data_IF_800098076376
#
_entry.id   IF_800098076376
#
_cell.length_a   1.000
_cell.length_b   1.000
_cell.length_c   1.000
_cell.angle_alpha   90.00
_cell.angle_beta   90.00
_cell.angle_gamma   90.00
#
_symmetry.space_group_name_H-M   'P 1'
#
loop_
_entity.id
_entity.type
_entity.pdbx_description
1 polymer ?
#
# COMPACT_ATOMS: atom_id res chain seq x y z
N UNK A 1 50.54 -7.86 -9.51
CA UNK A 1 49.45 -7.72 -8.86
C UNK A 1 48.72 -6.46 -9.03
N UNK A 2 48.44 -5.73 -9.92
CA UNK A 2 47.65 -4.66 -10.26
C UNK A 2 46.61 -4.10 -10.94
N UNK A 3 45.90 -5.69 -11.83
CA UNK A 3 45.05 -5.38 -12.54
C UNK A 3 43.58 -6.34 -12.15
N UNK A 4 43.76 -6.78 -11.22
CA UNK A 4 42.53 -7.51 -10.22
C UNK A 4 42.04 -6.59 -9.28
N UNK A 5 42.25 -5.60 -8.96
CA UNK A 5 41.38 -4.46 -8.17
C UNK A 5 40.18 -3.83 -9.20
N UNK A 6 39.95 -3.59 -10.23
CA UNK A 6 39.32 -3.25 -10.97
C UNK A 6 38.51 -4.13 -11.57
N UNK A 7 38.31 -5.20 -11.54
CA UNK A 7 37.35 -6.53 -11.47
C UNK A 7 36.03 -6.15 -10.49
N UNK A 8 36.51 -6.73 -9.54
CA UNK A 8 35.81 -5.83 -8.40
C UNK A 8 35.59 -5.13 -8.47
N UNK A 9 35.27 -3.40 -8.32
CA UNK A 9 34.62 -2.37 -8.57
C UNK A 9 33.71 -2.61 -9.58
N UNK A 10 33.88 -3.33 -10.67
CA UNK A 10 32.96 -3.47 -11.83
C UNK A 10 31.34 -4.60 -11.51
N UNK A 11 31.85 -5.14 -10.77
CA UNK A 11 30.95 -6.34 -10.00
C UNK A 11 30.13 -5.72 -8.91
N UNK A 12 30.80 -4.60 -8.04
CA UNK A 12 30.07 -4.23 -7.38
C UNK A 12 28.69 -2.75 -7.86
N UNK A 13 29.55 -2.20 -8.91
CA UNK A 13 28.31 -1.20 -9.61
C UNK A 13 27.25 -2.01 -10.11
N UNK A 14 27.23 -2.81 -10.77
CA UNK A 14 26.04 -3.61 -11.65
C UNK A 14 25.29 -3.70 -10.57
N UNK A 15 25.25 -4.84 -9.16
CA UNK A 15 24.56 -4.75 -8.41
C UNK A 15 23.99 -3.31 -7.81
N UNK A 16 24.81 -2.49 -7.88
CA UNK A 16 23.72 -1.40 -7.35
C UNK A 16 23.01 -0.45 -7.81
N UNK A 17 23.50 -0.47 -8.93
CA UNK A 17 22.29 0.36 -10.17
C UNK A 17 21.30 -0.28 -10.85
N UNK A 18 21.37 -1.44 -10.42
CA UNK A 18 19.92 -2.31 -10.66
C UNK A 18 19.08 -2.62 -9.39
N UNK A 19 19.50 -2.37 -8.48
CA UNK A 19 18.75 -1.80 -7.28
C UNK A 19 18.22 -0.20 -6.70
N UNK A 20 18.67 0.46 -7.69
CA UNK A 20 18.81 1.85 -8.16
C UNK A 20 17.67 2.01 -8.82
N UNK A 21 17.16 1.11 -9.63
CA UNK A 21 15.89 1.66 -10.72
C UNK A 21 14.84 1.10 -9.54
N UNK A 22 14.95 0.07 -9.36
CA UNK A 22 13.33 -0.27 -8.84
C UNK A 22 12.86 0.51 -7.71
N UNK A 23 14.22 1.42 -7.01
CA UNK A 23 13.64 2.11 -5.95
C UNK A 23 13.64 3.17 -6.72
N UNK A 24 13.95 3.48 -7.68
CA UNK A 24 13.58 5.06 -8.65
C UNK A 24 12.10 4.94 -8.84
N UNK A 25 11.39 3.65 -9.53
CA UNK A 25 10.34 3.18 -9.90
C UNK A 25 8.96 3.44 -8.57
N UNK A 26 9.36 2.76 -7.63
CA UNK A 26 8.86 3.12 -6.04
C UNK A 26 8.69 4.37 -5.59
N UNK A 27 9.76 4.88 -5.52
CA UNK A 27 9.42 6.54 -5.15
C UNK A 27 8.57 7.16 -6.35
N UNK A 28 8.77 7.16 -7.30
CA UNK A 28 7.94 7.67 -8.43
C UNK A 28 6.22 7.33 -8.13
N UNK A 29 6.19 6.11 -8.63
CA UNK A 29 4.87 5.37 -8.12
C UNK A 29 4.47 5.81 -6.83
N UNK A 30 4.82 5.98 -5.85
CA UNK A 30 4.17 6.94 -4.37
C UNK A 30 4.43 8.38 -4.36
N UNK A 31 5.22 9.12 -5.89
CA UNK A 31 4.42 9.99 -5.44
C UNK A 31 3.31 10.43 -6.68
N UNK A 32 3.07 10.01 -7.33
CA UNK A 32 2.57 10.23 -8.72
C UNK A 32 1.33 9.27 -8.63
N UNK A 33 0.96 8.09 -7.91
CA UNK A 33 -0.05 7.15 -8.30
C UNK A 33 -1.39 7.80 -7.55
N UNK A 34 -2.35 8.01 -7.94
CA UNK A 34 -3.81 8.24 -7.44
C UNK A 34 -4.86 7.87 -6.57
N UNK A 35 -4.15 6.48 -6.21
CA UNK A 35 -4.74 5.75 -4.81
C UNK A 35 -3.90 6.25 -3.81
N UNK A 36 -3.02 6.45 -3.65
CA UNK A 36 -1.99 7.08 -2.66
C UNK A 36 -2.37 8.76 -2.78
N UNK A 37 -2.42 9.62 -3.75
CA UNK A 37 -3.12 10.81 -3.45
C UNK A 37 -4.58 11.03 -2.74
N UNK A 38 -5.59 9.87 -3.02
CA UNK A 38 -6.72 9.79 -2.28
C UNK A 38 -6.33 9.20 -1.00
N UNK A 39 -5.54 8.54 -0.67
CA UNK A 39 -5.32 8.49 0.70
C UNK A 39 -4.47 9.77 1.48
N UNK A 40 -3.75 10.77 0.79
CA UNK A 40 -2.88 11.87 1.32
C UNK A 40 -4.37 12.68 1.23
N UNK A 41 -5.31 12.91 0.68
CA UNK A 41 -6.45 13.74 0.66
C UNK A 41 -7.10 13.46 1.93
N UNK A 42 -7.56 11.64 2.27
CA UNK A 42 -8.11 11.48 3.61
C UNK A 42 -7.54 12.27 4.85
N UNK A 43 -6.17 11.93 4.55
CA UNK A 43 -5.11 12.37 5.90
C UNK A 43 -5.34 14.03 6.07
N UNK A 44 -5.44 14.58 4.78
CA UNK A 44 -5.47 16.15 4.94
C UNK A 44 -7.03 16.56 5.38
N UNK A 45 -7.88 15.71 4.74
CA UNK A 45 -9.55 15.77 5.53
C UNK A 45 -9.30 15.68 6.97
N UNK A 46 -8.02 14.90 7.82
CA UNK A 46 -8.68 14.55 9.03
C UNK A 46 -7.93 15.07 9.75
N UNK A 47 -6.98 15.81 9.20
CA UNK A 47 -5.99 17.19 9.14
C UNK A 47 -6.76 18.42 9.86
N UNK A 48 -7.45 18.92 8.41
CA UNK A 48 -8.72 19.92 8.77
C UNK A 48 -9.81 19.68 10.02
N UNK A 49 -10.73 18.02 9.84
CA UNK A 49 -10.95 18.09 11.42
C UNK A 49 -10.21 18.18 12.67
N UNK A 50 -9.42 18.09 12.81
CA UNK A 50 -8.51 18.97 13.85
C UNK A 50 -8.97 20.82 13.90
N UNK A 51 -8.88 21.03 13.04
CA UNK A 51 -8.84 22.62 13.10
C UNK A 51 -10.35 22.57 13.40
N UNK A 52 -10.96 22.08 12.73
CA UNK A 52 -13.14 21.67 13.34
C UNK A 52 -13.12 21.84 14.63
N UNK A 53 -12.19 21.12 15.29
CA UNK A 53 -12.20 20.66 16.54
C UNK A 53 -12.77 22.12 17.29
N UNK A 54 -11.88 22.85 17.02
CA UNK A 54 -11.85 24.32 18.08
C UNK A 54 -12.72 24.99 17.29
N UNK A 55 -14.38 24.70 18.06
CA UNK A 55 -15.36 25.45 18.54
C UNK A 55 -15.89 26.19 19.59
N UNK A 56 -16.46 27.13 19.64
CA UNK A 56 -17.65 27.34 20.81
C UNK A 56 -18.77 27.25 19.72
N UNK A 57 -19.93 26.84 21.20
CA UNK A 57 -21.69 27.07 20.75
C UNK A 57 -21.36 28.20 19.84
N UNK A 58 -22.80 28.87 19.21
CA UNK A 58 -23.03 29.76 18.52
C UNK A 58 -23.63 30.96 19.32
N UNK A 59 -23.16 32.19 19.26
CA UNK A 59 -23.72 33.11 20.18
C UNK A 59 -24.58 33.33 19.72
N UNK A 60 -26.08 33.11 20.78
CA UNK A 60 -27.49 33.21 20.66
C UNK A 60 -28.02 34.62 20.92
N UNK A 61 -28.52 35.50 20.20
CA UNK A 61 -29.36 36.67 19.53
C UNK A 61 -30.57 36.26 20.05
N UNK A 62 -31.10 36.90 20.75
CA UNK A 62 -32.55 36.74 20.83
C UNK A 62 -33.13 38.29 21.01
N UNK A 63 -34.21 38.56 20.28
CA UNK A 63 -35.08 39.60 20.19
C UNK A 63 -36.85 39.01 20.51
N UNK A 64 -37.43 39.58 21.37
CA UNK A 64 -38.94 39.42 21.83
C UNK A 64 -39.64 41.03 21.89
N UNK A 65 -40.66 41.24 21.27
CA UNK A 65 -41.75 41.99 21.81
C UNK A 65 -43.07 41.70 22.59
N UNK A 66 -43.41 42.38 23.39
CA UNK A 66 -44.44 41.94 24.76
C UNK A 66 -45.53 42.23 23.93
N UNK A 67 -46.45 41.78 23.40
CA UNK A 67 -48.22 41.94 23.07
C UNK A 67 -48.42 42.49 24.60
N UNK A 68 -48.56 41.60 25.83
CA UNK A 68 -49.22 42.19 27.12
C UNK A 68 -47.51 42.21 27.87
N UNK A 69 -48.28 43.70 28.29
CA UNK A 69 -46.95 44.61 28.59
C UNK A 69 -46.37 43.99 30.18
N UNK A 70 -45.30 43.36 30.83
CA UNK A 70 -45.12 43.72 31.90
C UNK A 70 -44.70 45.26 32.92
N UNK A 71 -45.89 45.04 33.68
CA UNK A 71 -45.87 46.38 34.48
C UNK A 71 -44.27 46.12 35.79
N UNK A 72 -43.89 47.26 35.55
CA UNK A 72 -43.05 47.18 36.71
C UNK A 72 -42.80 48.96 37.53
N UNK A 73 -42.29 48.88 38.83
CA UNK A 73 -42.44 50.20 39.34
C UNK A 73 -41.92 51.67 38.49
N UNK A 74 -41.25 51.44 37.55
CA UNK A 74 -40.58 52.25 36.69
C UNK A 74 -41.58 52.57 34.97
N UNK A 75 -42.36 51.62 34.80
CA UNK A 75 -43.52 51.61 34.22
C UNK A 75 -42.99 50.43 33.56
N UNK A 76 -43.75 50.16 32.05
CA UNK A 76 -43.92 48.93 31.18
C UNK A 76 -42.78 48.87 30.53
N UNK A 77 -42.53 47.22 30.17
CA UNK A 77 -41.65 46.67 29.29
C UNK A 77 -42.34 46.34 28.10
N UNK A 78 -41.55 46.98 26.80
CA UNK A 78 -42.10 46.87 25.77
C UNK A 78 -40.67 45.49 24.48
N UNK A 79 -40.19 45.67 24.94
CA UNK A 79 -39.36 44.38 24.42
C UNK A 79 -38.05 43.67 25.26
N UNK A 80 -37.64 42.73 24.48
CA UNK A 80 -36.46 41.92 25.22
C UNK A 80 -35.57 41.59 24.11
N UNK A 81 -34.51 42.42 24.24
CA UNK A 81 -33.40 41.84 23.07
C UNK A 81 -31.13 41.56 23.87
N UNK A 82 -31.31 40.44 23.46
CA UNK A 82 -30.55 39.32 24.73
C UNK A 82 -29.66 39.31 23.68
N UNK A 83 -28.16 38.93 24.55
CA UNK A 83 -27.39 37.60 23.70
C UNK A 83 -26.95 36.79 24.55
N UNK A 84 -26.25 35.98 24.50
CA UNK A 84 -25.92 34.58 25.09
C UNK A 84 -25.14 33.93 24.28
N UNK A 85 -23.68 34.04 25.19
CA UNK A 85 -22.56 32.99 24.74
C UNK A 85 -22.69 31.62 25.68
N UNK A 86 -22.70 29.92 25.17
CA UNK A 86 -22.17 29.04 26.15
C UNK A 86 -20.95 28.79 25.69
N UNK A 87 -20.23 28.28 27.18
CA UNK A 87 -18.94 27.91 26.51
C UNK A 87 -18.94 26.59 27.53
N UNK A 88 -18.17 25.72 26.80
CA UNK A 88 -17.86 24.63 27.19
C UNK A 88 -17.13 24.19 28.70
N UNK A 89 -16.70 23.16 28.85
CA UNK A 89 -16.09 22.92 30.32
C UNK A 89 -14.72 23.16 29.95
N UNK A 90 -13.79 23.71 30.96
CA UNK A 90 -12.65 23.77 31.00
C UNK A 90 -12.07 22.31 30.54
N UNK A 91 -11.14 22.39 29.05
CA UNK A 91 -10.38 21.88 28.49
C UNK A 91 -11.51 20.29 27.64
N UNK A 92 -12.94 20.84 27.28
CA UNK A 92 -13.37 20.31 26.39
C UNK A 92 -13.05 20.45 24.98
N UNK A 93 -12.78 21.34 24.44
CA UNK A 93 -12.25 21.73 23.53
C UNK A 93 -10.84 20.67 23.26
N UNK A 94 -10.15 20.89 23.84
CA UNK A 94 -8.93 20.30 23.81
C UNK A 94 -9.30 18.88 23.63
N UNK A 95 -9.88 18.07 24.33
CA UNK A 95 -10.63 16.86 24.39
C UNK A 95 -11.18 16.69 22.80
N UNK A 96 -11.68 17.73 22.27
CA UNK A 96 -12.08 17.56 21.11
C UNK A 96 -11.19 17.55 19.84
N UNK A 97 -9.75 18.10 19.61
CA UNK A 97 -9.01 18.75 19.45
C UNK A 97 -7.99 17.19 19.66
N UNK A 98 -7.37 16.65 20.71
CA UNK A 98 -7.05 15.25 21.12
C UNK A 98 -7.55 14.22 20.24
N UNK A 99 -8.89 14.30 19.87
CA UNK A 99 -9.94 13.25 19.59
C UNK A 99 -9.61 13.10 18.29
N UNK A 100 -10.04 14.24 17.26
CA UNK A 100 -9.49 14.40 16.05
C UNK A 100 -8.29 14.22 15.65
N UNK A 101 -6.89 14.57 16.37
CA UNK A 101 -5.89 14.60 16.04
C UNK A 101 -5.57 12.90 16.31
N UNK A 102 -5.75 12.41 16.99
CA UNK A 102 -5.74 10.32 17.21
C UNK A 102 -6.25 9.79 15.99
N UNK A 103 -7.35 10.70 15.33
CA UNK A 103 -7.85 10.35 14.24
C UNK A 103 -6.81 10.27 13.31
N UNK A 104 -6.81 11.35 13.15
CA UNK A 104 -5.41 11.93 11.92
C UNK A 104 -4.49 10.97 11.81
N UNK A 105 -3.57 10.80 13.03
CA UNK A 105 -3.01 10.14 13.34
C UNK A 105 -3.03 8.62 12.49
N UNK A 106 -4.44 7.91 12.52
CA UNK A 106 -4.42 6.45 12.04
C UNK A 106 -4.85 6.96 11.18
N UNK A 107 -5.70 8.14 10.17
CA UNK A 107 -5.07 8.16 8.34
C UNK A 107 -3.93 8.10 7.94
N UNK A 108 -2.92 8.57 8.82
CA UNK A 108 -1.52 8.61 8.37
C UNK A 108 -1.33 7.34 8.35
N UNK A 109 -1.49 6.65 9.45
CA UNK A 109 -0.95 5.19 8.94
C UNK A 109 -1.28 4.16 7.72
N UNK A 110 -2.50 4.63 7.32
CA UNK A 110 -3.14 4.29 6.61
C UNK A 110 -2.37 4.76 5.21
N UNK A 111 -2.55 5.59 4.62
CA UNK A 111 -1.20 6.54 4.12
C UNK A 111 -0.02 5.79 4.11
N UNK A 112 0.84 5.34 5.36
CA UNK A 112 1.58 4.59 5.41
C UNK A 112 1.59 2.66 4.41
N UNK A 113 0.63 2.91 5.19
CA UNK A 113 -0.15 1.14 4.48
C UNK A 113 -0.12 0.74 3.47
N UNK A 114 -1.03 2.06 2.81
CA UNK A 114 -1.14 2.34 1.48
C UNK A 114 0.13 1.99 0.23
N UNK A 115 1.20 3.10 0.76
CA UNK A 115 2.39 3.38 -0.05
C UNK A 115 3.70 2.03 0.10
N UNK A 116 3.52 0.65 1.17
CA UNK A 116 3.75 0.19 1.34
C UNK A 116 3.45 -0.83 0.45
N UNK A 117 2.10 -1.41 0.26
CA UNK A 117 1.10 -1.98 -0.27
C UNK A 117 1.86 -1.39 -1.42
N UNK A 118 1.85 -0.60 -2.53
CA UNK A 118 1.82 -0.02 -3.41
C UNK A 118 3.61 -0.58 -4.00
N UNK A 119 4.55 0.03 -2.92
CA UNK A 119 5.89 -0.44 -3.50
C UNK A 119 5.86 -2.33 -3.75
N UNK A 120 5.02 -2.91 -2.83
CA UNK A 120 5.28 -4.38 -3.26
C UNK A 120 4.71 -4.53 -4.48
N UNK A 121 3.54 -4.03 -5.13
CA UNK A 121 3.28 -3.89 -6.02
C UNK A 121 3.79 -3.89 -7.36
N UNK A 122 4.47 -2.77 -7.01
CA UNK A 122 5.65 -2.39 -8.38
C UNK A 122 6.41 -3.34 -8.21
N UNK A 123 7.27 -3.71 -7.27
CA UNK A 123 7.98 -4.37 -6.94
C UNK A 123 7.57 -6.04 -7.75
N UNK A 124 6.49 -6.25 -7.29
CA UNK A 124 6.27 -7.75 -7.95
C UNK A 124 6.03 -7.84 -9.56
N UNK A 125 5.32 -6.55 -10.10
CA UNK A 125 5.25 -6.10 -11.39
C UNK A 125 6.41 -6.21 -12.38
N UNK A 126 7.57 -5.17 -11.65
CA UNK A 126 8.87 -5.13 -12.35
C UNK A 126 9.22 -6.99 -12.66
N UNK A 127 9.21 -8.01 -11.17
CA UNK A 127 9.82 -8.81 -11.25
C UNK A 127 9.25 -10.39 -12.57
N UNK A 128 7.97 -9.47 -12.88
CA UNK A 128 7.00 -10.23 -13.59
C UNK A 128 7.27 -9.92 -15.20
N UNK A 129 7.82 -8.84 -15.13
CA UNK A 129 8.06 -8.31 -16.32
C UNK A 129 9.37 -8.50 -16.77
N UNK A 130 10.20 -8.95 -15.89
CA UNK A 130 12.16 -9.42 -15.98
C UNK A 130 11.67 -11.00 -16.43
N UNK A 131 11.28 -11.30 -15.72
CA UNK A 131 10.79 -13.27 -16.32
C UNK A 131 10.17 -13.10 -17.69
N UNK A 132 9.29 -12.28 -18.03
CA UNK A 132 8.67 -12.42 -19.88
C UNK A 132 10.10 -11.94 -20.51
N UNK A 133 10.55 -10.98 -19.95
CA UNK A 133 11.99 -10.72 -21.12
C UNK A 133 13.26 -11.56 -21.17
N UNK A 134 13.20 -12.34 -19.84
CA UNK A 134 14.50 -13.18 -19.83
C UNK A 134 13.60 -14.46 -20.47
N UNK A 135 12.62 -15.23 -20.68
CA UNK A 135 11.98 -16.47 -21.32
C UNK A 135 11.78 -15.90 -22.63
N UNK A 136 11.72 -14.29 -23.06
CA UNK A 136 11.66 -14.15 -24.58
C UNK A 136 13.29 -14.19 -25.24
N UNK A 137 13.86 -13.90 -24.29
CA UNK A 137 15.41 -14.02 -24.96
C UNK A 137 16.24 -15.53 -24.96
N UNK A 138 15.35 -16.45 -23.69
CA UNK A 138 16.09 -17.47 -23.81
C UNK A 138 15.12 -18.81 -25.28
N UNK A 139 13.83 -18.15 -25.74
CA UNK A 139 13.51 -18.28 -27.01
C UNK A 139 14.09 -17.79 -28.01
N UNK A 140 14.77 -16.91 -27.96
CA UNK A 140 15.40 -16.49 -28.77
C UNK A 140 16.88 -17.34 -29.05
N UNK A 141 17.64 -17.09 -28.21
CA UNK A 141 18.42 -18.37 -28.56
C UNK A 141 18.62 -19.53 -28.76
N UNK A 142 17.26 -20.23 -28.21
CA UNK A 142 17.09 -21.37 -28.77
C UNK A 142 16.58 -21.53 -30.15
N UNK A 143 15.40 -20.63 -30.97
CA UNK A 143 14.69 -20.46 -32.13
C UNK A 143 16.96 -20.63 -33.59
N UNK A 144 17.32 -19.92 -33.02
CA UNK A 144 19.14 -19.54 -33.36
C UNK A 144 19.44 -20.71 -33.24
N UNK A 145 19.22 -21.42 -32.20
CA UNK A 145 20.50 -22.89 -32.37
C UNK A 145 19.01 -23.97 -33.23
N UNK A 146 18.15 -23.80 -32.93
CA UNK A 146 17.04 -24.89 -33.80
C UNK A 146 17.56 -24.68 -35.65
N UNK A 147 17.68 -23.14 -35.85
CA UNK A 147 17.95 -22.79 -37.09
C UNK A 147 19.51 -23.77 -37.48
N UNK A 148 20.53 -23.32 -36.38
CA UNK A 148 21.65 -24.03 -36.41
C UNK A 148 21.84 -25.47 -36.83
N UNK A 149 20.74 -26.09 -35.68
CA UNK A 149 20.78 -27.77 -36.56
C UNK A 149 19.84 -28.33 -37.69
N UNK A 150 19.03 -27.06 -38.46
CA UNK A 150 18.51 -27.48 -39.54
C UNK A 150 19.09 -27.54 -40.86
N UNK A 151 20.32 -26.79 -40.14
CA UNK A 151 21.31 -26.50 -41.39
C UNK A 151 22.11 -27.74 -41.68
N UNK A 152 22.15 -28.10 -40.06
CA UNK A 152 22.91 -29.63 -40.19
C UNK A 152 22.52 -30.61 -40.65
N UNK A 153 21.03 -30.96 -39.99
CA UNK A 153 20.19 -31.81 -40.84
C UNK A 153 20.00 -31.73 -42.34
N UNK A 154 19.72 -30.80 -43.16
CA UNK A 154 19.97 -30.97 -44.43
C UNK A 154 20.54 -31.27 -45.30
N UNK A 155 22.19 -30.89 -44.42
CA UNK A 155 23.47 -31.42 -44.87
C UNK A 155 23.42 -32.49 -45.29
N UNK A 156 22.63 -33.03 -44.23
CA UNK A 156 22.80 -34.85 -43.55
C UNK A 156 22.18 -35.38 -44.39
N UNK A 157 20.67 -34.72 -44.70
CA UNK A 157 20.01 -35.49 -45.90
C UNK A 157 20.92 -35.41 -47.35
N UNK A 158 21.19 -34.48 -47.88
CA UNK A 158 22.13 -34.34 -49.42
C UNK A 158 22.88 -35.37 -49.13
N UNK A 159 23.68 -35.93 -48.37
CA UNK A 159 24.30 -36.74 -47.86
C UNK A 159 23.66 -38.33 -48.13
N UNK A 160 22.59 -38.32 -47.50
CA UNK A 160 21.79 -39.33 -47.50
C UNK A 160 21.92 -40.82 -46.00
N UNK A 161 22.58 -39.78 -45.02
CA UNK A 161 23.03 -40.35 -43.98
C UNK A 161 21.71 -39.19 -42.51
N UNK A 162 20.66 -38.60 -42.94
CA UNK A 162 18.94 -37.96 -42.38
C UNK A 162 17.94 -38.37 -43.44
N UNK A 163 16.85 -38.49 -42.21
CA UNK A 163 15.75 -38.21 -43.17
C UNK A 163 15.17 -36.67 -43.83
N UNK A 164 14.48 -36.76 -44.51
CA UNK A 164 13.49 -35.13 -44.46
C UNK A 164 12.37 -34.96 -43.09
N UNK A 165 11.79 -36.20 -42.70
CA UNK A 165 10.88 -36.38 -41.52
C UNK A 165 12.07 -35.48 -40.53
N UNK A 166 13.33 -35.92 -40.10
CA UNK A 166 14.21 -34.59 -38.97
C UNK A 166 14.16 -33.29 -39.41
N UNK A 167 14.16 -32.63 -40.72
CA UNK A 167 14.12 -31.37 -40.96
C UNK A 167 12.57 -30.83 -40.77
N UNK A 168 11.42 -31.98 -40.68
CA UNK A 168 10.42 -31.19 -40.75
C UNK A 168 9.83 -31.03 -39.56
N UNK A 169 10.48 -32.03 -38.19
CA UNK A 169 10.13 -31.88 -36.83
C UNK A 169 10.95 -30.57 -36.49
N UNK A 170 11.90 -30.38 -36.67
CA UNK A 170 12.81 -29.18 -36.51
C UNK A 170 11.65 -28.02 -37.27
N UNK A 171 11.52 -27.47 -38.06
CA UNK A 171 10.51 -26.65 -38.27
C UNK A 171 9.36 -26.86 -37.61
N UNK A 172 8.88 -27.46 -37.41
CA UNK A 172 7.96 -27.76 -36.24
C UNK A 172 8.21 -27.05 -35.08
N UNK A 173 9.26 -27.72 -34.37
CA UNK A 173 9.84 -26.68 -33.30
C UNK A 173 9.98 -26.09 -33.51
N UNK A 174 10.24 -24.96 -34.10
CA UNK A 174 10.89 -23.63 -34.26
C UNK A 174 9.38 -23.10 -34.69
N UNK A 175 8.35 -23.33 -34.87
CA UNK A 175 7.18 -22.76 -35.42
C UNK A 175 6.17 -22.83 -33.53
N UNK A 176 6.83 -23.90 -33.40
CA UNK A 176 6.41 -23.91 -32.19
C UNK A 176 6.65 -22.83 -30.97
N UNK A 177 8.52 -22.67 -30.83
CA UNK A 177 8.58 -21.45 -29.98
C UNK A 177 8.56 -20.56 -30.73
N UNK A 178 8.47 -19.96 -31.83
CA UNK A 178 8.10 -18.33 -32.56
C UNK A 178 6.44 -18.32 -31.60
N UNK A 179 5.82 -19.52 -31.82
CA UNK A 179 4.36 -18.96 -30.97
C UNK A 179 4.47 -18.80 -29.49
N UNK A 180 5.03 -19.35 -29.30
CA UNK A 180 5.63 -18.99 -27.62
C UNK A 180 6.05 -17.65 -27.42
N UNK A 181 7.04 -17.19 -28.11
CA UNK A 181 7.46 -15.90 -27.73
C UNK A 181 6.28 -15.10 -28.29
N UNK A 182 5.54 -15.12 -29.27
CA UNK A 182 4.53 -14.17 -30.00
C UNK A 182 3.65 -14.13 -28.72
N UNK A 183 3.53 -15.08 -28.19
CA UNK A 183 2.50 -15.14 -26.73
C UNK A 183 2.70 -13.95 -26.05
N UNK A 184 4.54 -14.39 -25.17
CA UNK A 184 5.10 -13.91 -24.54
C UNK A 184 5.17 -12.13 -25.01
N UNK A 185 5.33 -11.52 -26.03
CA UNK A 185 5.45 -10.29 -26.67
C UNK A 185 4.15 -9.46 -26.17
N UNK A 186 3.08 -10.62 -26.39
CA UNK A 186 1.36 -10.11 -26.10
C UNK A 186 1.50 -9.76 -24.65
N UNK A 187 1.83 -10.82 -23.58
CA UNK A 187 2.13 -10.88 -22.05
C UNK A 187 2.87 -9.95 -21.52
N UNK A 188 4.19 -9.24 -22.48
CA UNK A 188 4.97 -8.62 -21.72
C UNK A 188 4.17 -6.44 -22.41
N UNK A 189 3.75 -6.75 -23.21
CA UNK A 189 2.42 -5.19 -23.53
C UNK A 189 1.52 -5.52 -22.15
N UNK A 190 0.60 -6.09 -21.67
CA UNK A 190 0.12 -5.99 -20.85
C UNK A 190 0.30 -5.84 -19.51
N UNK A 191 1.37 -6.55 -19.51
CA UNK A 191 2.26 -6.26 -18.04
C UNK A 191 2.79 -4.81 -17.71
N UNK A 192 3.54 -4.15 -18.95
CA UNK A 192 3.86 -3.05 -19.20
C UNK A 192 2.87 -2.11 -18.64
N UNK A 193 1.93 -2.27 -19.41
CA UNK A 193 0.67 -1.35 -19.24
C UNK A 193 0.10 -1.61 -18.07
N UNK A 194 0.22 -2.26 -17.27
CA UNK A 194 -0.19 -3.01 -15.81
C UNK A 194 0.65 -1.50 -14.76
N UNK A 195 2.12 -2.17 -14.78
CA UNK A 195 3.26 -1.73 -14.63
C UNK A 195 3.53 0.04 -14.44
N UNK A 196 3.24 0.33 -15.66
CA UNK A 196 3.15 1.84 -16.01
C UNK A 196 1.82 2.70 -15.31
N UNK A 197 0.76 1.90 -15.66
CA UNK A 197 -0.85 2.08 -14.73
C UNK A 197 0.12 2.83 -12.89
N UNK A 198 0.39 1.52 -12.49
CA UNK A 198 0.94 2.00 -10.96
C UNK A 198 1.68 2.95 -10.34
N UNK A 199 2.53 3.23 -11.57
CA UNK A 199 3.63 4.90 -11.68
C UNK A 199 2.57 5.84 -12.58
N UNK A 200 1.52 5.79 -12.90
CA UNK A 200 0.21 6.86 -13.53
C UNK A 200 1.38 7.63 -14.46
N UNK A 201 2.17 6.28 -15.17
CA UNK A 201 3.00 6.99 -16.91
C UNK A 201 1.51 6.53 -17.65
N UNK A 202 2.10 7.37 -18.96
CA UNK A 202 1.26 6.71 -20.29
C UNK A 202 1.64 5.41 -21.04
N UNK A 203 0.95 4.74 -20.75
CA UNK A 203 0.72 3.12 -21.12
C UNK A 203 1.69 2.49 -21.76
N UNK A 204 2.66 3.32 -22.77
CA UNK A 204 3.59 3.03 -23.95
C UNK A 204 5.15 3.08 -23.37
N UNK A 205 5.00 3.83 -21.94
CA UNK A 205 6.30 4.22 -21.81
C UNK A 205 7.49 3.28 -21.59
N UNK A 206 8.50 3.31 -22.59
CA UNK A 206 9.44 2.48 -22.75
C UNK A 206 10.01 1.74 -21.16
N UNK A 207 10.06 0.49 -20.99
CA UNK A 207 10.93 0.14 -19.33
C UNK A 207 12.09 -0.54 -19.91
N UNK A 208 12.93 -0.30 -19.07
CA UNK A 208 14.45 -0.41 -18.75
C UNK A 208 14.19 -1.55 -17.47
N UNK A 209 14.76 -2.91 -18.21
CA UNK A 209 14.37 -3.66 -16.97
C UNK A 209 16.00 -4.74 -17.15
N UNK A 210 16.28 -4.86 -16.24
CA UNK A 210 17.77 -5.98 -16.14
C UNK A 210 17.45 -7.11 -17.16
N UNK A 211 18.39 -7.08 -18.02
CA UNK A 211 18.58 -8.51 -18.36
C UNK A 211 18.87 -9.93 -18.12
N UNK A 212 19.08 -9.95 -16.92
CA UNK A 212 19.07 -10.95 -16.15
C UNK A 212 19.92 -10.59 -14.88
N UNK A 213 19.18 -11.59 -13.62
CA UNK A 213 19.22 -11.49 -12.12
C UNK A 213 19.42 -13.01 -11.66
N UNK A 214 20.58 -12.76 -10.46
CA UNK A 214 20.71 -13.93 -9.92
C UNK A 214 20.41 -13.80 -8.69
N UNK A 215 20.04 -15.41 -7.76
CA UNK A 215 20.04 -15.76 -6.52
C UNK A 215 21.01 -15.72 -6.08
N UNK A 216 20.59 -14.48 -5.10
CA UNK A 216 22.32 -14.24 -3.83
C UNK A 216 22.10 -15.81 -3.05
N UNK A 217 23.92 -16.26 -2.90
CA UNK A 217 24.18 -17.42 -2.26
C UNK A 217 23.97 -16.80 -0.69
N UNK A 218 24.24 -15.85 -0.66
CA UNK A 218 23.99 -15.72 0.73
C UNK A 218 22.66 -15.52 1.56
N UNK A 219 21.86 -15.86 2.37
CA UNK A 219 20.86 -15.78 3.00
C UNK A 219 20.78 -14.57 4.01
N UNK A 220 19.78 -13.51 3.64
CA UNK A 220 19.21 -12.80 4.18
C UNK A 220 18.58 -13.55 5.83
N UNK A 221 18.70 -12.84 6.85
CA UNK A 221 18.29 -14.05 7.98
C UNK A 221 17.29 -12.56 8.56
N UNK A 222 15.89 -13.38 8.16
CA UNK A 222 14.68 -12.72 8.46
C UNK A 222 14.18 -12.60 9.83
N UNK A 223 14.39 -11.69 10.70
CA UNK A 223 13.94 -11.77 11.99
C UNK A 223 12.53 -11.68 12.23
N UNK A 224 11.60 -12.34 12.56
CA UNK A 224 9.83 -12.87 12.34
C UNK A 224 9.66 -11.37 13.69
N UNK A 225 10.61 -11.29 14.76
CA UNK A 225 10.11 -9.92 15.98
C UNK A 225 9.78 -9.25 15.15
N UNK A 226 10.48 -8.31 13.65
CA UNK A 226 10.16 -7.37 13.21
C UNK A 226 8.97 -7.13 12.54
N UNK A 227 8.00 -8.13 12.73
CA UNK A 227 6.94 -8.41 12.34
C UNK A 227 5.59 -7.26 13.11
N UNK A 228 5.88 -7.26 13.94
CA UNK A 228 5.35 -6.81 15.02
C UNK A 228 5.48 -4.87 14.32
N UNK A 229 6.58 -4.33 14.10
CA UNK A 229 6.58 -2.95 13.71
C UNK A 229 6.01 -3.36 11.98
N UNK A 230 5.23 -3.68 11.45
CA UNK A 230 4.25 -4.04 10.34
C UNK A 230 3.05 -2.81 10.61
N UNK A 231 3.41 -1.63 9.70
CA UNK A 231 2.38 -0.50 9.64
C UNK A 231 0.88 -0.81 9.52
N UNK A 232 0.26 -2.05 9.19
CA UNK A 232 -0.88 -2.69 9.39
C UNK A 232 -1.07 -2.97 10.73
N UNK A 233 -0.49 -3.62 11.90
CA UNK A 233 -0.43 -3.81 13.07
C UNK A 233 -0.24 -2.32 13.85
N UNK A 234 0.18 -1.54 13.38
CA UNK A 234 0.68 0.05 14.41
C UNK A 234 -0.65 1.03 13.91
N UNK A 235 -1.42 0.25 13.02
CA UNK A 235 -3.23 1.03 12.83
C UNK A 235 -3.62 0.59 13.52
N UNK A 236 -3.67 -0.51 14.53
CA UNK A 236 -4.49 -1.10 15.59
C UNK A 236 -4.34 0.02 17.00
N UNK A 237 -2.99 -0.08 16.90
CA UNK A 237 -2.47 0.92 18.18
C UNK A 237 -3.18 2.43 18.29
N UNK A 238 -3.22 3.00 17.18
CA UNK A 238 -3.83 4.16 16.42
C UNK A 238 -4.96 4.64 16.93
N UNK A 239 -5.84 3.06 16.64
CA UNK A 239 -7.52 3.25 16.71
C UNK A 239 -7.46 2.98 17.96
N UNK A 240 -6.85 2.32 18.57
CA UNK A 240 -6.44 2.06 19.90
C UNK A 240 -6.69 3.47 20.95
N UNK A 241 -5.50 4.39 20.41
CA UNK A 241 -5.61 5.72 20.99
C UNK A 241 -6.98 6.55 20.75
N UNK A 242 -7.02 6.53 19.45
CA UNK A 242 -8.34 7.32 19.48
C UNK A 242 -9.83 6.73 19.91
N UNK A 243 -10.00 5.51 20.59
CA UNK A 243 -10.72 5.28 21.49
C UNK A 243 -10.87 5.76 23.00
N UNK A 244 -9.49 5.91 22.90
CA UNK A 244 -9.43 6.47 24.25
C UNK A 244 -9.39 7.60 24.06
N UNK A 245 -9.05 8.89 23.54
CA UNK A 245 -9.36 9.95 23.21
C UNK A 245 -10.71 10.20 23.16
N UNK A 246 -11.77 9.11 22.21
CA UNK A 246 -12.99 9.21 22.39
C UNK A 246 -13.57 9.45 23.27
N UNK A 247 -13.33 8.19 24.51
CA UNK A 247 -13.65 8.77 25.77
C UNK A 247 -13.31 9.65 27.05
N UNK A 248 -12.05 10.20 26.99
CA UNK A 248 -11.75 11.36 27.17
C UNK A 248 -12.78 12.40 27.23
N UNK A 249 -13.26 12.42 25.73
CA UNK A 249 -13.92 13.77 25.50
C UNK A 249 -15.21 13.38 25.89
N UNK A 250 -15.76 11.90 25.77
CA UNK A 250 -17.34 11.74 25.94
C UNK A 250 -17.14 12.04 28.09
N UNK A 251 -16.30 11.80 28.40
CA UNK A 251 -15.93 12.55 30.19
C UNK A 251 -16.08 14.14 30.15
N UNK A 252 -15.28 14.86 29.31
CA UNK A 252 -15.32 16.06 29.48
C UNK A 252 -17.23 16.92 28.89
N UNK A 253 -17.71 16.27 27.95
CA UNK A 253 -18.54 16.44 27.20
C UNK A 253 -19.84 15.78 28.38
N UNK A 254 -19.30 15.28 29.46
CA UNK A 254 -20.36 14.95 30.66
C UNK A 254 -20.22 15.73 31.53
N UNK A 255 -19.23 17.15 31.15
CA UNK A 255 -19.37 18.10 32.23
C UNK A 255 -20.52 19.72 32.21
N UNK A 256 -20.52 20.15 33.39
CA UNK A 256 -21.49 21.25 32.85
C UNK A 256 -21.14 22.23 31.88
N UNK A 257 -21.48 22.95 31.43
CA UNK A 257 -21.55 24.51 30.93
C UNK A 257 -21.61 25.91 31.13
N UNK A 258 -20.99 26.61 30.96
CA UNK A 258 -21.38 27.94 31.57
C UNK A 258 -21.85 28.91 29.99
N UNK A 259 -23.16 29.60 30.27
CA UNK A 259 -23.77 30.73 29.65
C UNK A 259 -23.41 32.09 30.42
N UNK A 260 -22.85 32.86 29.48
CA UNK A 260 -22.81 34.49 29.67
C UNK A 260 -23.71 35.01 29.13
N UNK A 261 -24.01 36.19 29.07
CA UNK A 261 -25.11 36.73 28.58
C UNK A 261 -25.65 38.40 29.49
N UNK A 262 -26.95 39.10 27.98
CA UNK A 262 -26.93 40.42 28.80
C UNK A 262 -28.50 40.48 28.48
N UNK A 263 -29.46 40.69 29.04
CA UNK A 263 -30.77 41.63 28.48
C UNK A 263 -30.71 42.78 28.22
N UNK A 264 -31.26 43.69 27.41
CA UNK A 264 -31.66 44.67 27.45
C UNK A 264 -33.83 44.94 27.69
N UNK A 265 -34.35 45.64 28.18
CA UNK A 265 -35.70 45.39 28.66
C UNK A 265 -35.68 47.01 28.43
N UNK A 266 -36.02 47.45 27.09
CA UNK A 266 -36.85 49.19 26.77
C UNK A 266 -38.07 49.39 27.96
N UNK A 267 -38.18 50.14 29.06
CA UNK A 267 -39.49 50.72 29.67
C UNK A 267 -39.93 51.79 29.09
N UNK A 268 -41.09 51.65 29.29
CA UNK A 268 -41.75 52.90 28.83
C UNK A 268 -42.36 53.35 29.92
N UNK A 269 -41.76 54.78 30.46
CA UNK A 269 -42.32 55.69 31.90
C UNK A 269 -43.67 55.59 31.94
N UNK A 270 -43.63 55.88 33.55
CA UNK A 270 -45.89 56.22 33.20
C UNK A 270 -46.11 57.37 34.03
N UNK A 271 -46.55 58.30 33.14
CA UNK A 271 -47.15 59.88 33.15
C UNK A 271 -47.74 60.09 35.06
N UNK A 272 -48.17 58.90 35.79
CA UNK A 272 -48.24 59.14 37.06
C UNK A 272 -47.65 59.03 38.16
N UNK A 273 -46.24 58.34 37.69
CA UNK A 273 -44.80 58.10 38.00
C UNK A 273 -43.97 59.51 38.98
N UNK A 274 -43.77 60.09 40.28
CA UNK A 274 -42.62 60.98 40.78
C UNK A 274 -41.57 60.67 41.04
N UNK A 275 -40.81 59.05 40.32
CA UNK A 275 -39.42 58.61 40.38
C UNK A 275 -38.66 59.25 39.63
N UNK A 276 -37.23 59.36 40.27
CA UNK A 276 -36.00 59.90 39.38
C UNK A 276 -35.82 59.16 38.05
N UNK A 277 -36.15 57.59 38.51
CA UNK A 277 -35.89 56.33 37.65
C UNK A 277 -37.00 56.56 36.67
N UNK A 278 -38.18 56.84 36.16
CA UNK A 278 -39.26 57.13 35.65
C UNK A 278 -38.32 56.67 34.19
N UNK A 279 -39.42 54.82 33.66
CA UNK A 279 -38.86 54.82 32.27
C UNK A 279 -37.57 54.34 32.19
N UNK A 280 -37.01 54.18 33.03
CA UNK A 280 -35.46 53.60 32.87
C UNK A 280 -35.15 52.59 33.19
N UNK A 281 -34.72 51.67 31.35
CA UNK A 281 -34.55 50.72 30.68
C UNK A 281 -33.67 49.53 32.30
N UNK A 282 -34.00 48.46 31.85
CA UNK A 282 -33.40 47.74 32.67
C UNK A 282 -32.03 46.49 31.54
N UNK A 283 -30.36 46.83 32.49
CA UNK A 283 -29.89 45.90 31.93
C UNK A 283 -29.94 44.68 32.38
N UNK A 284 -29.71 43.28 32.47
CA UNK A 284 -29.58 42.06 33.46
C UNK A 284 -28.94 41.70 32.43
N UNK A 285 -27.29 41.66 33.15
CA UNK A 285 -26.02 40.43 33.08
C UNK A 285 -26.81 39.17 33.54
N UNK A 286 -26.58 38.17 32.79
CA UNK A 286 -27.19 36.67 32.93
C UNK A 286 -25.66 35.68 32.81
N UNK A 287 -25.54 34.65 34.06
CA UNK A 287 -24.96 34.06 34.01
C UNK A 287 -25.60 32.34 34.14
N UNK A 288 -25.46 31.73 33.30
CA UNK A 288 -26.20 30.37 33.29
C UNK A 288 -25.48 29.30 32.66
N UNK A 289 -25.63 28.03 33.92
CA UNK A 289 -25.31 27.03 33.79
C UNK A 289 -25.99 25.45 33.49
N UNK A 290 -25.58 25.18 32.49
CA UNK A 290 -26.13 23.56 31.97
C UNK A 290 -25.66 22.56 32.61
N UNK A 291 -26.06 21.79 33.36
CA UNK A 291 -25.88 20.12 33.74
C UNK A 291 -26.30 19.15 33.17
N UNK A 292 -26.09 18.43 32.69
CA UNK A 292 -26.61 17.06 32.24
C UNK A 292 -27.26 15.97 33.38
N UNK A 293 -28.21 15.67 33.55
CA UNK A 293 -28.98 15.38 34.89
C UNK A 293 -28.75 13.78 34.76
N UNK A 294 -29.70 13.63 33.14
CA UNK A 294 -29.77 12.05 32.95
C UNK A 294 -28.48 11.67 32.22
N UNK A 295 -27.73 10.98 32.77
CA UNK A 295 -26.45 10.61 31.86
C UNK A 295 -26.22 9.29 31.52
N UNK A 296 -27.29 8.37 31.21
CA UNK A 296 -27.39 7.23 30.39
C UNK A 296 -26.85 6.92 28.95
N UNK A 297 -26.88 8.44 28.39
CA UNK A 297 -26.25 8.72 27.18
C UNK A 297 -24.12 8.06 27.35
N UNK A 298 -23.71 9.19 28.04
CA UNK A 298 -22.44 9.10 28.60
C UNK A 298 -22.09 7.82 28.84
N UNK A 299 -22.63 7.18 29.99
CA UNK A 299 -22.42 5.84 30.46
C UNK A 299 -22.71 4.55 29.39
N UNK A 300 -23.79 5.13 28.07
CA UNK A 300 -23.26 4.03 27.19
C UNK A 300 -22.28 4.15 25.90
N UNK A 301 -22.13 5.42 25.82
CA UNK A 301 -20.47 5.50 25.07
C UNK A 301 -19.23 5.08 25.72
N UNK A 302 -19.05 4.72 26.88
CA UNK A 302 -18.12 4.55 27.69
C UNK A 302 -18.44 3.11 27.82
N UNK A 303 -19.29 2.62 28.02
CA UNK A 303 -19.88 1.11 27.50
C UNK A 303 -19.54 0.55 26.02
N UNK A 304 -19.69 1.41 24.96
CA UNK A 304 -19.21 1.48 23.52
C UNK A 304 -17.52 1.09 23.62
N UNK A 305 -17.37 2.70 23.82
CA UNK A 305 -15.51 2.82 23.98
C UNK A 305 -14.82 1.34 24.51
N UNK A 306 -15.02 0.85 25.58
CA UNK A 306 -14.78 -0.17 26.19
C UNK A 306 -14.79 -1.42 25.31
N UNK A 307 -15.90 -1.67 24.83
CA UNK A 307 -16.41 -2.84 23.66
C UNK A 307 -15.39 -2.50 22.43
N UNK A 308 -15.24 -1.82 22.00
CA UNK A 308 -14.40 -1.30 20.95
C UNK A 308 -13.14 -1.34 21.08
N UNK A 309 -12.57 -1.43 22.23
CA UNK A 309 -11.27 -1.31 22.52
C UNK A 309 -10.86 -2.82 22.34
N UNK A 310 -11.70 -3.44 22.90
CA UNK A 310 -11.62 -5.12 22.72
C UNK A 310 -11.82 -5.62 21.55
N UNK A 311 -12.59 -4.98 21.02
CA UNK A 311 -12.96 -5.40 19.55
C UNK A 311 -11.56 -5.28 18.79
N UNK A 312 -10.71 -4.12 18.60
CA UNK A 312 -9.34 -3.59 18.20
C UNK A 312 -8.04 -4.53 18.97
N UNK A 313 -8.09 -5.11 19.60
CA UNK A 313 -7.53 -6.20 20.64
C UNK A 313 -7.58 -7.39 19.60
N UNK A 314 -8.67 -7.82 19.61
CA UNK A 314 -8.87 -9.10 18.73
C UNK A 314 -8.54 -8.86 17.01
N UNK A 315 -9.09 -7.79 16.57
CA UNK A 315 -8.84 -7.08 15.28
C UNK A 315 -7.03 -7.32 15.03
N UNK A 316 -6.78 -6.81 15.64
CA UNK A 316 -5.24 -6.92 16.12
C UNK A 316 -3.88 -7.88 15.87
N UNK A 317 -4.56 -9.25 16.92
CA UNK A 317 -4.28 -10.38 17.22
C UNK A 317 -4.76 -11.01 15.70
N UNK A 318 -5.95 -11.04 15.18
CA UNK A 318 -6.15 -12.11 14.01
C UNK A 318 -5.46 -11.35 12.94
N UNK A 319 -5.11 -9.88 12.58
CA UNK A 319 -4.02 -9.48 12.00
C UNK A 319 -2.77 -10.05 12.41
N UNK A 320 -2.41 -10.14 12.90
CA UNK A 320 -1.00 -10.46 13.59
C UNK A 320 -1.13 -12.08 12.44
N UNK A 321 -1.68 -12.85 13.41
CA UNK A 321 -2.11 -14.32 12.81
C UNK A 321 -2.02 -14.39 11.05
N UNK A 322 -2.70 -13.79 10.76
CA UNK A 322 -2.67 -13.65 9.03
C UNK A 322 -1.42 -12.79 8.68
N UNK A 323 -0.28 -11.82 9.04
CA UNK A 323 0.59 -11.20 8.66
C UNK A 323 1.82 -12.48 9.16
N UNK A 324 1.99 -13.17 10.15
CA UNK A 324 2.51 -14.70 10.80
C UNK A 324 2.29 -15.44 9.92
N UNK A 325 0.94 -15.76 9.40
CA UNK A 325 0.92 -16.94 8.00
C UNK A 325 1.35 -16.73 6.61
N UNK A 326 1.42 -15.33 6.59
CA UNK A 326 2.19 -14.68 5.38
C UNK A 326 3.43 -14.84 5.18
N UNK A 327 4.18 -14.58 6.08
CA UNK A 327 5.44 -14.42 6.31
C UNK A 327 5.93 -15.69 6.13
N UNK A 328 5.21 -16.96 7.03
CA UNK A 328 5.59 -18.82 6.90
C UNK A 328 5.75 -19.08 5.58
N UNK A 329 4.48 -18.16 4.72
CA UNK A 329 3.92 -19.14 3.62
C UNK A 329 5.21 -18.25 2.27
N UNK A 330 5.49 -16.69 2.53
CA UNK A 330 6.22 -16.60 1.62
C UNK A 330 7.82 -16.75 1.98
N UNK A 331 8.34 -16.64 3.49
CA UNK A 331 9.46 -17.76 3.55
C UNK A 331 9.66 -19.47 2.92
N UNK A 332 8.88 -19.88 2.95
CA UNK A 332 8.84 -21.23 2.72
C UNK A 332 8.80 -21.30 0.73
N UNK A 333 8.01 -20.37 0.31
CA UNK A 333 8.15 -20.38 -1.44
C UNK A 333 8.98 -20.05 -1.62
N UNK A 334 10.00 -18.56 -0.95
CA UNK A 334 11.77 -18.51 -1.56
C UNK A 334 12.54 -19.43 -1.61
N UNK A 335 12.29 -20.45 -0.02
CA UNK A 335 13.16 -21.36 -0.20
C UNK A 335 12.86 -22.67 -1.21
N UNK A 336 11.57 -22.65 -1.74
CA UNK A 336 11.08 -23.47 -2.76
C UNK A 336 11.49 -22.93 -3.46
N UNK A 337 11.87 -22.06 -4.23
CA UNK A 337 12.09 -21.06 -5.42
C UNK A 337 13.95 -21.43 -5.44
N UNK A 338 14.37 -21.14 -4.17
CA UNK A 338 16.29 -20.99 -4.27
C UNK A 338 16.41 -22.87 -4.35
N UNK A 339 15.57 -23.81 -3.56
CA UNK A 339 15.51 -25.48 -3.92
C UNK A 339 15.24 -25.92 -5.72
N UNK A 340 14.29 -24.81 -6.19
CA UNK A 340 14.49 -25.70 -7.54
C UNK A 340 15.54 -25.02 -8.57
N UNK A 341 15.97 -23.70 -8.28
CA UNK A 341 16.79 -23.01 -9.23
C UNK A 341 18.20 -23.36 -9.11
N UNK A 342 18.76 -23.71 -7.78
CA UNK A 342 19.67 -24.98 -7.64
C UNK A 342 19.16 -26.18 -8.68
N UNK A 343 18.36 -27.19 -8.46
CA UNK A 343 17.79 -28.38 -9.45
C UNK A 343 18.31 -27.85 -10.63
N UNK A 344 17.40 -26.94 -11.46
CA UNK A 344 17.42 -26.98 -12.86
C UNK A 344 18.79 -26.46 -13.41
N UNK A 345 19.80 -25.72 -12.47
CA UNK A 345 21.08 -25.05 -12.59
C UNK A 345 21.90 -26.72 -13.24
N UNK A 346 21.44 -27.48 -12.09
CA UNK A 346 22.24 -28.66 -12.27
C UNK A 346 21.96 -29.30 -13.55
N UNK A 347 20.81 -29.74 -13.66
CA UNK A 347 19.96 -30.21 -14.82
C UNK A 347 20.44 -30.21 -16.36
N UNK A 348 20.52 -28.67 -15.81
CA UNK A 348 20.92 -27.75 -17.49
C UNK A 348 22.34 -28.01 -17.70
N UNK A 349 23.17 -28.49 -16.83
CA UNK A 349 24.79 -28.60 -16.73
C UNK A 349 25.02 -29.85 -17.60
N UNK A 350 24.16 -31.15 -16.72
CA UNK A 350 24.24 -32.48 -17.48
C UNK A 350 23.53 -32.36 -18.83
N UNK A 351 22.00 -31.45 -19.35
CA UNK A 351 21.86 -31.61 -20.59
C UNK A 351 22.43 -30.85 -22.07
N UNK A 352 23.56 -29.73 -21.24
CA UNK A 352 24.39 -29.47 -22.00
C UNK A 352 25.57 -30.71 -22.06
N UNK A 353 25.90 -31.32 -21.15
CA UNK A 353 26.89 -32.20 -21.65
C UNK A 353 26.43 -33.24 -22.37
N UNK A 354 25.14 -33.71 -21.80
CA UNK A 354 24.60 -34.62 -23.06
C UNK A 354 24.74 -34.23 -24.49
N UNK A 355 24.08 -32.94 -24.98
CA UNK A 355 23.69 -32.26 -26.23
C UNK A 355 25.45 -32.87 -26.86
N UNK A 356 26.40 -32.04 -26.15
CA UNK A 356 27.63 -32.21 -26.82
C UNK A 356 27.61 -33.35 -27.34
N UNK A 357 27.48 -34.79 -26.77
CA UNK A 357 28.37 -35.78 -26.65
C UNK A 357 26.96 -36.22 -27.78
N UNK A 358 25.60 -36.12 -27.75
CA UNK A 358 24.45 -36.62 -28.77
C UNK A 358 25.04 -35.48 -30.41
N UNK A 359 25.46 -34.32 -30.11
CA UNK A 359 25.39 -33.85 -31.73
C UNK A 359 26.67 -34.58 -31.85
N UNK A 360 27.80 -35.47 -31.44
CA UNK A 360 29.13 -35.20 -32.00
C UNK A 360 28.83 -36.93 -32.71
N UNK A 361 27.88 -37.58 -31.67
CA UNK A 361 27.74 -38.92 -32.59
C UNK A 361 26.88 -38.70 -33.68
N UNK A 362 25.56 -37.92 -33.55
CA UNK A 362 24.70 -37.44 -34.67
C UNK A 362 26.09 -37.00 -36.04
N UNK A 363 26.82 -36.28 -36.04
CA UNK A 363 27.90 -35.88 -37.14
C UNK A 363 28.77 -36.93 -37.51
N UNK A 364 28.60 -38.35 -36.75
CA UNK A 364 29.18 -39.94 -36.41
C UNK A 364 28.65 -40.43 -37.77
N UNK A 365 26.83 -40.44 -37.85
CA UNK A 365 25.90 -41.07 -38.26
C UNK A 365 26.04 -42.08 -37.10
N UNK A 366 25.73 -41.69 -36.28
CA UNK A 366 25.92 -43.37 -34.96
C UNK A 366 24.61 -43.55 -34.41
N UNK A 367 23.76 -42.20 -34.12
CA UNK A 367 22.50 -41.60 -33.48
C UNK A 367 21.66 -41.12 -34.64
N UNK A 368 20.18 -41.23 -33.89
CA UNK A 368 19.40 -40.54 -34.47
C UNK A 368 18.77 -38.95 -33.97
N UNK A 369 18.77 -38.43 -35.27
CA UNK A 369 18.50 -37.13 -34.78
C UNK A 369 17.72 -36.27 -33.84
N UNK A 370 16.39 -37.43 -33.14
CA UNK A 370 15.80 -37.44 -32.39
C UNK A 370 16.20 -36.89 -30.88
N UNK A 371 17.02 -37.78 -30.78
CA UNK A 371 17.95 -37.54 -28.90
C UNK A 371 18.66 -36.46 -29.13
N UNK A 372 18.89 -35.27 -29.92
CA UNK A 372 19.49 -34.16 -29.79
C UNK A 372 18.22 -33.48 -29.65
N UNK A 373 16.96 -33.50 -30.08
CA UNK A 373 15.99 -33.16 -30.00
C UNK A 373 15.38 -32.99 -28.61
N UNK A 374 15.32 -34.48 -28.27
CA UNK A 374 15.05 -34.28 -26.85
C UNK A 374 15.81 -33.94 -25.57
N UNK A 375 16.81 -33.87 -26.11
CA UNK A 375 17.49 -33.16 -24.82
C UNK A 375 17.43 -31.53 -25.09
N UNK A 376 17.30 -31.06 -25.80
CA UNK A 376 17.00 -29.52 -26.15
C UNK A 376 15.48 -28.99 -25.48
N UNK A 377 14.66 -30.15 -25.87
CA UNK A 377 13.21 -29.29 -25.01
C UNK A 377 13.67 -30.03 -23.56
N UNK A 378 14.75 -30.68 -23.18
CA UNK A 378 14.97 -30.50 -21.31
C UNK A 378 15.79 -29.56 -21.16
N UNK A 379 16.70 -28.81 -22.41
CA UNK A 379 17.03 -27.52 -22.11
C UNK A 379 16.47 -26.62 -21.99
N UNK A 380 15.90 -26.01 -22.74
CA UNK A 380 14.92 -25.54 -22.76
C UNK A 380 13.61 -25.25 -21.35
N UNK A 381 12.94 -26.38 -21.20
CA UNK A 381 12.14 -26.61 -20.07
C UNK A 381 13.05 -25.89 -19.04
N UNK A 382 14.42 -26.76 -18.77
CA UNK A 382 15.07 -26.26 -17.53
C UNK A 382 15.69 -25.15 -17.53
N UNK A 383 15.28 -24.05 -18.72
CA UNK A 383 15.86 -22.57 -18.11
C UNK A 383 14.86 -22.14 -18.28
N UNK A 384 13.82 -22.33 -18.51
CA UNK A 384 12.26 -21.72 -18.77
C UNK A 384 11.97 -21.83 -17.09
N UNK A 385 12.21 -23.11 -16.15
CA UNK A 385 12.08 -23.19 -15.20
C UNK A 385 12.75 -22.01 -13.98
N UNK A 386 14.46 -22.35 -14.60
CA UNK A 386 15.17 -21.51 -13.74
C UNK A 386 15.00 -20.14 -13.56
N UNK A 387 14.13 -19.05 -14.97
CA UNK A 387 13.76 -17.81 -14.96
C UNK A 387 12.18 -17.72 -13.88
N UNK A 388 11.31 -19.00 -13.87
CA UNK A 388 9.98 -19.02 -13.07
C UNK A 388 10.56 -19.06 -11.64
N UNK A 389 11.71 -19.43 -11.34
CA UNK A 389 12.57 -19.75 -9.75
C UNK A 389 12.98 -18.26 -8.96
N UNK A 390 13.84 -17.35 -10.33
CA UNK A 390 14.57 -16.68 -9.74
C UNK A 390 13.08 -15.46 -9.66
N UNK A 391 11.86 -15.05 -10.61
CA UNK A 391 10.54 -14.37 -10.51
C UNK A 391 10.53 -14.99 -8.88
N UNK A 392 10.29 -16.23 -8.83
CA UNK A 392 9.24 -16.20 -7.38
C UNK A 392 10.33 -15.92 -6.45
N UNK A 393 11.68 -16.47 -6.33
CA UNK A 393 12.59 -15.63 -5.44
C UNK A 393 12.31 -14.76 -5.00
N UNK A 394 11.96 -13.19 -5.54
CA UNK A 394 12.33 -12.16 -5.78
C UNK A 394 11.20 -11.71 -5.47
N UNK A 395 10.06 -11.97 -5.93
CA UNK A 395 8.65 -11.91 -5.53
C UNK A 395 8.13 -12.01 -3.85
N UNK A 396 9.06 -12.59 -3.46
CA UNK A 396 8.53 -13.71 -2.29
C UNK A 396 9.47 -13.02 -1.63
N UNK A 397 10.49 -11.92 -1.93
CA UNK A 397 11.39 -11.44 -1.16
C UNK A 397 10.73 -10.05 -1.04
N UNK A 398 10.23 -9.66 -2.04
CA UNK A 398 9.65 -8.16 -1.56
C UNK A 398 8.40 -8.15 -0.73
N UNK A 399 7.70 -9.75 -0.88
CA UNK A 399 6.61 -9.85 0.38
C UNK A 399 7.84 -9.59 1.17
N UNK A 400 8.18 -10.34 1.67
CA UNK A 400 9.02 -10.83 2.89
C UNK A 400 9.35 -9.21 3.26
N UNK A 401 10.05 -7.84 2.58
CA UNK A 401 10.25 -6.70 3.10
C UNK A 401 9.13 -6.31 3.61
N UNK A 402 7.53 -6.51 2.70
CA UNK A 402 6.69 -5.17 2.91
C UNK A 402 6.18 -5.78 4.18
N UNK A 403 6.00 -7.33 5.12
CA UNK A 403 5.78 -7.72 6.21
C UNK A 403 6.57 -7.42 7.08
N UNK A 404 8.38 -7.40 7.30
CA UNK A 404 9.03 -7.11 8.38
C UNK A 404 9.57 -5.54 8.35
N UNK A 405 8.95 -4.71 7.88
CA UNK A 405 9.48 -3.50 7.59
C UNK A 405 11.35 -3.25 7.54
N UNK A 406 11.37 -3.80 6.64
CA UNK A 406 12.63 -3.48 5.64
C UNK A 406 12.88 -2.52 5.00
N UNK A 407 14.35 -1.85 4.76
CA UNK A 407 14.30 -0.76 3.78
C UNK A 407 14.67 -1.22 2.52
#
# INVERSE_FOLDING_TARGET
MKKLKYILVFLFVSAFAKAQQLQSYIQEAAANNPEIQAFELRYNIAEEKVNEANWIPNTEFSAGYFVSEPETRVGAQRARIGFKQMLPWFGTITAKENYASSMADAEYVEVTIAKRKLALQVAQSYYMLYSIRAKQKVLDENIQLLETYERLALTSVEVGKASAVDVLRLQIRQNELQQQKEVLEEEFVAAQISFNNLLNQEENTLLETPIMMEIPTDDLVYNMDNLVLNPELLKYDKLYESVTQSELLNLREAQPMFGFGVDYLPVTGNDNSMFSDNGKDVLMPMVTMTIPIFNNRYKSITKQNELRQQEIEFQKSNQLNVLESAFAKANSLRNQAKIAFHTQEKNLKQARDAEQILVKNYETGTIDFNDVLDIQELQLKFQMNQIASIQMYYEQQAMMNYLINQP
#
